data_IF_516843474752
#
_entry.id   IF_516843474752
#
_cell.length_a   1.000
_cell.length_b   1.000
_cell.length_c   1.000
_cell.angle_alpha   90.00
_cell.angle_beta   90.00
_cell.angle_gamma   90.00
#
_symmetry.space_group_name_H-M   'P 1'
#
loop_
_entity.id
_entity.type
_entity.pdbx_description
1 polymer ?
#
# COMPACT_ATOMS: atom_id res chain seq x y z
N UNK A 1 35.11 -11.63 -17.11
CA UNK A 1 34.41 -11.53 -15.31
C UNK A 1 34.37 -10.68 -15.15
N UNK A 2 35.39 -9.69 -14.66
CA UNK A 2 35.35 -9.03 -13.71
C UNK A 2 34.79 -7.27 -14.71
N UNK A 3 34.80 -7.26 -15.68
CA UNK A 3 34.38 -6.01 -16.44
C UNK A 3 32.84 -6.15 -16.63
N UNK A 4 32.18 -7.42 -16.45
CA UNK A 4 30.70 -7.45 -16.21
C UNK A 4 30.37 -6.75 -15.08
N UNK A 5 31.36 -7.33 -13.63
CA UNK A 5 30.36 -7.27 -12.45
C UNK A 5 30.73 -5.41 -12.28
N UNK A 6 31.37 -4.90 -13.04
CA UNK A 6 31.95 -3.28 -12.80
C UNK A 6 30.69 -2.66 -13.50
N UNK A 7 30.73 -3.01 -14.61
CA UNK A 7 29.52 -2.58 -15.33
C UNK A 7 28.27 -3.13 -14.75
N UNK A 8 27.75 -4.15 -14.17
CA UNK A 8 26.65 -4.30 -12.88
C UNK A 8 26.01 -3.10 -12.50
N UNK A 9 27.40 -3.15 -11.59
CA UNK A 9 27.53 -2.29 -10.50
C UNK A 9 27.25 -0.61 -10.46
N UNK A 10 28.01 -0.45 -12.04
CA UNK A 10 27.66 1.17 -12.33
C UNK A 10 26.03 1.11 -12.74
N UNK A 11 25.26 0.17 -13.48
CA UNK A 11 24.48 0.01 -13.76
C UNK A 11 23.57 -0.06 -12.63
N UNK A 12 23.21 -0.72 -11.59
CA UNK A 12 22.64 -0.88 -10.68
C UNK A 12 22.50 0.52 -9.36
N UNK A 13 23.74 0.82 -9.47
CA UNK A 13 23.91 2.13 -8.97
C UNK A 13 23.66 3.75 -9.59
N UNK A 14 23.27 3.73 -10.95
CA UNK A 14 22.89 4.79 -11.97
C UNK A 14 21.07 4.36 -12.44
N UNK A 15 21.20 3.96 -13.33
CA UNK A 15 19.96 3.87 -14.23
C UNK A 15 18.87 2.84 -13.29
N UNK A 16 19.05 2.02 -12.88
CA UNK A 16 18.07 1.28 -11.81
C UNK A 16 17.33 2.02 -10.88
N UNK A 17 18.69 2.68 -10.17
CA UNK A 17 17.36 3.91 -9.22
C UNK A 17 16.50 4.45 -10.00
N UNK A 18 16.03 5.22 -11.51
CA UNK A 18 14.88 5.80 -11.66
C UNK A 18 13.81 4.51 -12.08
N UNK A 19 14.48 3.44 -12.40
CA UNK A 19 13.45 2.52 -12.43
C UNK A 19 12.56 2.03 -11.16
N UNK A 20 13.46 2.01 -9.89
CA UNK A 20 13.24 1.57 -8.88
C UNK A 20 11.90 2.65 -8.78
N UNK A 21 12.22 3.61 -8.52
CA UNK A 21 11.23 4.84 -8.36
C UNK A 21 10.26 5.43 -8.75
N UNK A 22 10.47 4.89 -10.27
CA UNK A 22 9.04 5.05 -11.12
C UNK A 22 8.28 3.72 -10.86
N UNK A 23 8.52 2.26 -10.61
CA UNK A 23 7.56 1.39 -9.84
C UNK A 23 6.91 1.64 -8.50
N UNK A 24 7.93 2.20 -8.21
CA UNK A 24 7.23 2.83 -6.50
C UNK A 24 6.46 3.39 -6.80
N UNK A 25 6.51 5.00 -7.92
CA UNK A 25 5.44 6.01 -7.78
C UNK A 25 3.94 5.36 -8.40
N UNK A 26 4.33 4.18 -9.40
CA UNK A 26 3.39 3.46 -10.11
C UNK A 26 2.55 2.33 -9.18
N UNK A 27 2.71 2.28 -7.91
CA UNK A 27 2.47 1.59 -6.79
C UNK A 27 1.49 2.43 -6.02
N UNK A 28 2.20 3.55 -5.76
CA UNK A 28 1.98 4.73 -4.97
C UNK A 28 0.92 5.66 -5.61
N UNK A 29 0.82 5.64 -6.76
CA UNK A 29 -0.08 6.25 -7.59
C UNK A 29 -1.41 4.78 -7.45
N UNK A 30 -1.16 3.90 -8.17
CA UNK A 30 -1.86 2.73 -8.25
C UNK A 30 -3.11 2.73 -6.79
N UNK A 31 -2.36 2.50 -5.71
CA UNK A 31 -2.78 2.38 -3.92
C UNK A 31 -3.89 3.92 -4.38
N UNK A 32 -3.23 4.80 -4.61
CA UNK A 32 -4.23 6.24 -4.58
C UNK A 32 -5.59 6.39 -5.78
N UNK A 33 -5.44 5.37 -6.85
CA UNK A 33 -6.40 5.22 -7.58
C UNK A 33 -7.14 3.96 -7.12
N UNK A 34 -6.63 3.18 -6.40
CA UNK A 34 -7.63 1.91 -6.07
C UNK A 34 -8.33 2.11 -4.51
N UNK A 35 -8.03 3.21 -3.77
CA UNK A 35 -8.76 3.65 -3.09
C UNK A 35 -9.49 4.64 -3.01
N UNK A 36 -9.49 5.17 -5.02
CA UNK A 36 -10.28 5.72 -5.01
C UNK A 36 -10.83 6.85 -4.60
N UNK A 37 -10.15 7.92 -3.96
CA UNK A 37 -10.31 9.13 -3.70
C UNK A 37 -11.90 9.46 -3.99
N UNK A 38 -12.18 9.86 -5.88
CA UNK A 38 -13.60 10.28 -5.87
C UNK A 38 -14.68 9.25 -5.71
N UNK A 39 -14.58 7.47 -5.42
CA UNK A 39 -15.52 6.85 -4.98
C UNK A 39 -15.48 7.46 -3.51
N UNK A 40 -14.82 7.37 -2.78
CA UNK A 40 -15.24 8.20 -1.43
C UNK A 40 -15.94 9.43 -1.37
N UNK A 41 -15.42 9.96 -2.23
CA UNK A 41 -15.75 11.59 -2.48
C UNK A 41 -17.49 11.32 -2.86
N UNK A 42 -17.42 10.31 -3.98
CA UNK A 42 -19.08 9.78 -4.31
C UNK A 42 -19.76 9.49 -3.39
N UNK A 43 -19.37 8.20 -2.51
CA UNK A 43 -20.40 8.35 -1.16
C UNK A 43 -20.07 9.34 0.03
N UNK A 44 -18.95 10.42 0.00
CA UNK A 44 -19.45 11.68 0.72
C UNK A 44 -20.62 12.72 0.21
N UNK A 45 -21.11 12.66 -1.16
CA UNK A 45 -21.97 13.68 -1.89
C UNK A 45 -23.26 12.71 -1.78
N UNK A 46 -23.11 11.37 -2.94
CA UNK A 46 -24.24 10.84 -2.94
C UNK A 46 -25.83 10.70 -2.21
N UNK A 47 -25.60 11.03 -0.36
CA UNK A 47 -26.66 10.27 0.06
C UNK A 47 -27.02 11.76 0.50
N UNK A 48 -26.40 12.88 -0.11
CA UNK A 48 -26.90 14.41 0.75
C UNK A 48 -28.14 14.70 -0.84
N UNK A 49 -28.05 14.08 -1.73
CA UNK A 49 -28.72 14.22 -3.06
C UNK A 49 -30.24 13.51 -3.23
N UNK A 50 -30.46 12.31 -2.30
CA UNK A 50 -31.33 11.19 -2.22
C UNK A 50 -32.53 11.14 -0.91
N UNK A 51 -32.03 11.73 0.32
CA UNK A 51 -32.87 12.00 1.42
C UNK A 51 -33.94 13.15 1.24
N UNK A 52 -34.42 13.51 -0.20
CA UNK A 52 -35.74 14.49 0.27
C UNK A 52 -36.95 13.41 -0.16
N UNK A 53 -36.80 12.35 1.30
CA UNK A 53 -38.38 12.09 1.65
C UNK A 53 -39.55 12.94 1.49
N UNK A 54 -40.19 13.68 1.00
CA UNK A 54 -41.27 14.45 0.85
C UNK A 54 -41.51 14.58 1.81
N UNK A 55 -41.79 15.52 2.71
CA UNK A 55 -41.95 16.07 4.18
C UNK A 55 -43.71 15.76 3.82
N UNK A 56 -44.53 14.92 4.53
CA UNK A 56 -45.62 14.90 3.96
C UNK A 56 -46.69 16.23 4.36
N UNK A 57 -47.80 16.35 3.62
CA UNK A 57 -48.36 17.85 3.76
C UNK A 57 -48.78 17.48 4.57
N UNK A 58 -48.71 17.88 6.15
CA UNK A 58 -49.38 17.97 6.93
C UNK A 58 -48.78 18.39 8.69
N UNK A 59 -49.33 18.88 9.12
CA UNK A 59 -48.83 18.96 10.72
C UNK A 59 -48.88 17.71 11.67
N UNK A 60 -48.01 16.73 11.60
CA UNK A 60 -48.08 15.15 12.29
C UNK A 60 -46.79 15.17 12.95
N UNK A 61 -47.08 15.19 14.24
CA UNK A 61 -45.75 15.55 14.89
C UNK A 61 -44.80 14.34 14.95
N UNK A 62 -46.10 12.60 14.91
CA UNK A 62 -45.30 11.65 15.17
C UNK A 62 -45.00 11.00 13.36
N UNK A 63 -44.98 11.90 12.42
CA UNK A 63 -44.28 11.28 11.36
C UNK A 63 -42.92 12.39 11.39
N UNK A 64 -42.73 13.26 11.20
CA UNK A 64 -41.72 14.68 11.47
C UNK A 64 -40.79 13.88 12.84
N UNK A 65 -40.94 13.17 13.47
CA UNK A 65 -39.94 12.59 14.53
C UNK A 65 -39.54 11.28 14.21
N UNK A 66 -40.12 10.49 13.37
CA UNK A 66 -40.01 9.18 12.15
C UNK A 66 -38.81 9.57 11.62
N UNK A 67 -38.99 10.81 10.64
CA UNK A 67 -38.09 11.49 9.73
C UNK A 67 -36.86 11.65 10.01
N UNK A 68 -36.76 12.55 11.26
CA UNK A 68 -35.89 13.05 11.75
C UNK A 68 -34.97 11.96 12.65
N UNK A 69 -35.46 11.04 12.89
CA UNK A 69 -34.77 9.74 13.19
C UNK A 69 -33.91 9.45 12.69
N UNK A 70 -34.86 8.76 11.20
CA UNK A 70 -34.45 8.24 10.03
C UNK A 70 -32.97 8.74 9.19
N UNK A 71 -33.25 10.06 9.45
CA UNK A 71 -32.45 11.10 8.42
C UNK A 71 -31.00 11.11 9.46
N UNK A 72 -31.31 11.04 11.10
CA UNK A 72 -30.03 11.42 11.54
C UNK A 72 -29.20 9.97 11.65
N UNK A 73 -30.04 8.95 12.18
CA UNK A 73 -29.40 7.57 11.76
C UNK A 73 -28.34 7.35 10.03
N UNK A 74 -29.24 7.93 9.07
CA UNK A 74 -28.51 7.70 7.81
C UNK A 74 -27.17 8.42 7.45
N UNK A 75 -27.19 9.69 8.29
CA UNK A 75 -26.10 10.80 8.77
C UNK A 75 -24.83 9.75 9.30
N UNK A 76 -25.28 9.35 10.44
CA UNK A 76 -24.18 8.74 11.38
C UNK A 76 -23.59 7.58 10.35
N UNK A 77 -24.50 6.54 9.85
CA UNK A 77 -23.63 5.32 9.14
C UNK A 77 -23.40 6.19 8.03
N UNK A 78 -23.50 7.31 7.59
CA UNK A 78 -22.76 7.72 6.43
C UNK A 78 -21.27 8.27 6.57
N UNK A 79 -21.46 8.90 7.81
CA UNK A 79 -20.32 9.16 9.08
C UNK A 79 -19.07 8.34 9.13
N UNK A 80 -19.80 7.40 9.77
CA UNK A 80 -18.75 5.97 9.96
C UNK A 80 -18.25 5.29 8.95
N UNK A 81 -18.86 5.17 7.60
CA UNK A 81 -18.44 4.52 6.39
C UNK A 81 -17.60 5.36 6.14
N UNK A 82 -17.35 6.67 6.05
CA UNK A 82 -16.48 7.47 5.67
C UNK A 82 -14.74 7.58 6.45
N UNK A 83 -15.35 7.40 7.73
CA UNK A 83 -14.48 7.57 8.40
C UNK A 83 -13.27 6.36 8.55
N UNK A 84 -14.03 5.34 8.81
CA UNK A 84 -13.48 3.83 7.88
C UNK A 84 -12.50 3.34 6.77
N UNK A 85 -12.77 4.07 5.87
CA UNK A 85 -12.46 4.37 4.41
C UNK A 85 -11.46 5.22 4.36
N UNK A 86 -11.56 6.43 5.14
CA UNK A 86 -9.91 7.55 5.27
C UNK A 86 -9.26 6.76 5.97
N UNK A 87 -9.33 5.74 7.17
CA UNK A 87 -8.72 5.02 8.20
C UNK A 87 -7.91 4.46 6.93
N UNK A 88 -8.54 3.19 6.54
CA UNK A 88 -8.27 1.93 5.92
C UNK A 88 -6.96 2.55 4.48
N UNK A 89 -7.75 3.68 4.16
CA UNK A 89 -6.67 4.44 2.81
C UNK A 89 -5.45 4.92 3.39
N UNK A 90 -6.03 5.55 4.68
CA UNK A 90 -4.19 5.78 4.97
C UNK A 90 -3.64 4.91 5.35
N UNK A 91 -4.01 3.87 6.36
CA UNK A 91 -2.91 2.77 6.53
C UNK A 91 -2.18 2.20 5.58
N UNK A 92 -2.85 1.98 4.04
CA UNK A 92 -2.62 1.21 3.35
C UNK A 92 -1.38 1.84 2.44
N UNK A 93 -1.74 3.40 2.68
CA UNK A 93 -1.04 4.41 1.73
C UNK A 93 0.48 4.34 2.65
N UNK A 94 0.11 4.65 3.62
CA UNK A 94 1.24 4.25 4.46
C UNK A 94 1.92 2.86 4.73
N UNK A 95 1.54 1.83 4.61
CA UNK A 95 2.38 0.49 4.33
C UNK A 95 2.94 0.43 3.22
N UNK A 96 2.32 1.03 1.94
CA UNK A 96 2.88 1.16 1.33
C UNK A 96 4.00 1.88 1.08
N UNK A 97 4.05 3.56 1.42
CA UNK A 97 5.07 4.10 1.70
C UNK A 97 6.33 3.17 1.83
N UNK A 98 6.12 2.59 3.23
CA UNK A 98 7.29 2.05 4.31
C UNK A 98 7.58 0.69 3.44
N UNK A 99 6.90 0.01 2.70
CA UNK A 99 7.25 -1.39 1.98
C UNK A 99 7.92 -0.51 0.90
N UNK A 100 8.06 0.30 0.71
CA UNK A 100 8.78 1.29 -0.45
C UNK A 100 10.45 1.57 -0.22
N UNK A 101 9.97 2.00 1.23
CA UNK A 101 11.75 2.27 1.38
C UNK A 101 12.31 1.26 2.27
N UNK A 102 11.26 0.29 2.75
CA UNK A 102 12.19 -1.04 3.19
C UNK A 102 12.40 -2.18 1.79
N UNK A 103 11.92 -1.78 1.16
CA UNK A 103 11.67 -2.60 -0.29
C UNK A 103 13.33 -2.10 -1.25
N UNK A 104 13.64 -0.62 -1.19
CA UNK A 104 14.78 -0.06 -1.65
C UNK A 104 15.58 -0.70 -0.96
N UNK A 105 16.03 -0.18 0.62
CA UNK A 105 17.37 -0.71 1.16
C UNK A 105 17.16 -2.25 1.06
N UNK A 106 16.53 -3.37 0.87
CA UNK A 106 16.62 -4.79 0.54
C UNK A 106 17.64 -4.77 -0.87
N UNK A 107 16.90 -3.93 -1.89
CA UNK A 107 17.30 -3.47 -2.80
C UNK A 107 19.02 -3.21 -3.27
N UNK A 108 19.35 -2.57 -2.24
CA UNK A 108 20.39 -1.78 -2.30
C UNK A 108 21.41 -2.88 -1.75
N UNK A 109 21.30 -3.87 -1.03
CA UNK A 109 21.74 -4.53 -0.04
C UNK A 109 21.94 -6.10 -1.16
N UNK A 110 20.84 -6.24 -2.02
CA UNK A 110 20.45 -7.60 -2.81
C UNK A 110 22.27 -7.94 -4.00
N UNK A 111 22.77 -6.79 -3.85
CA UNK A 111 24.14 -7.97 -4.75
C UNK A 111 25.31 -8.11 -3.84
N UNK A 112 25.46 -8.05 -2.68
CA UNK A 112 26.18 -8.12 -1.42
C UNK A 112 25.40 -9.61 -0.83
N UNK A 113 24.31 -9.55 -0.98
CA UNK A 113 23.68 -11.07 -0.39
C UNK A 113 24.49 -12.38 -1.32
N UNK A 114 23.80 -11.79 -2.32
CA UNK A 114 24.37 -13.17 -3.77
C UNK A 114 25.61 -13.25 -3.12
N UNK A 115 26.56 -12.35 -3.37
CA UNK A 115 28.26 -12.66 -3.08
C UNK A 115 28.24 -13.54 -2.01
N UNK A 116 27.63 -13.32 -0.77
CA UNK A 116 27.90 -13.59 0.51
C UNK A 116 27.59 -14.87 0.61
N UNK A 117 25.98 -15.41 -0.26
CA UNK A 117 25.58 -16.67 -0.10
C UNK A 117 26.68 -17.51 -0.77
N UNK A 118 27.26 -17.16 -2.03
CA UNK A 118 27.77 -17.77 -2.88
C UNK A 118 29.71 -18.39 -1.95
N UNK A 119 29.89 -17.29 -1.41
CA UNK A 119 31.29 -17.32 -0.26
C UNK A 119 30.70 -18.49 0.80
N UNK A 120 29.76 -18.43 1.55
CA UNK A 120 29.20 -18.82 2.57
C UNK A 120 29.29 -20.64 1.80
N UNK A 121 28.35 -20.59 0.57
CA UNK A 121 28.67 -22.07 0.02
C UNK A 121 29.56 -22.61 0.04
N UNK A 122 30.48 -22.25 -0.58
CA UNK A 122 32.00 -22.60 -0.93
C UNK A 122 33.04 -22.71 0.22
N UNK A 123 32.80 -22.32 1.43
CA UNK A 123 32.94 -22.55 2.40
C UNK A 123 33.17 -23.76 3.16
N UNK A 124 30.78 -23.72 3.36
CA UNK A 124 30.75 -25.15 4.11
C UNK A 124 31.34 -25.93 2.97
N UNK A 125 31.14 -25.91 1.71
CA UNK A 125 31.53 -27.07 1.14
C UNK A 125 32.80 -27.90 1.43
N UNK A 126 34.10 -26.71 1.28
CA UNK A 126 35.43 -27.00 2.16
C UNK A 126 35.41 -27.71 3.30
N UNK A 127 34.66 -27.29 4.17
CA UNK A 127 34.72 -27.52 5.39
C UNK A 127 34.20 -29.19 5.77
N UNK A 128 33.36 -29.24 5.09
CA UNK A 128 32.60 -30.65 4.50
C UNK A 128 33.61 -31.56 3.90
N UNK A 129 34.31 -31.39 3.13
CA UNK A 129 35.32 -32.08 2.44
C UNK A 129 36.26 -32.64 3.76
N UNK A 130 37.12 -31.18 4.23
CA UNK A 130 37.99 -31.62 5.63
C UNK A 130 37.52 -32.66 6.31
N UNK A 131 36.12 -32.79 6.56
CA UNK A 131 35.68 -33.77 7.62
C UNK A 131 35.70 -35.42 7.18
N UNK A 132 35.79 -35.47 5.64
CA UNK A 132 35.64 -36.55 5.24
C UNK A 132 36.95 -37.39 5.04
N UNK A 133 37.92 -36.25 4.41
CA UNK A 133 39.25 -36.58 4.63
C UNK A 133 40.22 -37.05 6.14
N UNK A 134 39.47 -36.75 7.20
CA UNK A 134 39.96 -36.85 8.46
C UNK A 134 39.46 -37.93 9.06
N UNK A 135 38.81 -38.35 8.45
CA UNK A 135 37.62 -39.31 9.26
C UNK A 135 38.26 -40.61 8.58
#
# INVERSE_FOLDING_TARGET
MVRVLWWYFLWHYSHSFESYFRIWRTILWGVFHFFSVPFLVRTLVAPLMRTGETYAKGFDPAQWAQTFLLNTIMRIVGMVARLIVLAVGGLVMAAAVLAGVVGFVVWLVWPFTLAALVVAGVLLAMSGLRMIVVS
#
